data_IF_676191991288
#
_entry.id   IF_676191991288
#
_cell.length_a   1.000
_cell.length_b   1.000
_cell.length_c   1.000
_cell.angle_alpha   90.00
_cell.angle_beta   90.00
_cell.angle_gamma   90.00
#
_symmetry.space_group_name_H-M   'P 1'
#
loop_
_entity.id
_entity.type
_entity.pdbx_description
1 polymer ?
#
# COMPACT_ATOMS: atom_id res chain seq x y z
N UNK A 1 2.08 3.34 -59.33
CA UNK A 1 0.96 3.00 -58.36
C UNK A 1 1.20 3.12 -57.08
N UNK A 2 1.32 4.42 -56.68
CA UNK A 2 1.85 5.01 -55.80
C UNK A 2 0.95 4.63 -54.31
N UNK A 3 1.37 3.62 -53.09
CA UNK A 3 0.65 2.84 -52.13
C UNK A 3 0.85 3.64 -51.20
N UNK A 4 -0.20 4.43 -50.39
CA UNK A 4 -0.27 5.44 -49.31
C UNK A 4 -0.63 4.37 -48.35
N UNK A 5 0.00 4.46 -47.19
CA UNK A 5 -0.32 3.11 -45.50
C UNK A 5 -0.71 3.94 -44.75
N UNK A 6 -1.90 4.48 -44.55
CA UNK A 6 -1.99 5.02 -43.70
C UNK A 6 -1.18 4.73 -41.88
N UNK A 7 -1.06 5.50 -41.29
CA UNK A 7 -0.69 5.37 -39.44
C UNK A 7 -1.79 5.17 -39.13
N UNK A 8 -2.07 4.00 -38.22
CA UNK A 8 -2.91 3.87 -36.99
C UNK A 8 -2.34 4.09 -36.18
N UNK A 9 -2.91 5.16 -35.18
CA UNK A 9 -2.84 6.22 -34.23
C UNK A 9 -3.19 4.78 -33.37
N UNK A 10 -2.77 3.92 -32.34
CA UNK A 10 -3.39 3.61 -31.07
C UNK A 10 -3.89 4.53 -30.14
N UNK A 11 -4.83 5.25 -29.81
CA UNK A 11 -5.42 5.37 -28.80
C UNK A 11 -5.39 5.02 -27.51
N UNK A 12 -4.40 5.31 -26.70
CA UNK A 12 -4.61 4.81 -25.37
C UNK A 12 -5.99 5.17 -24.93
N UNK A 13 -6.97 4.80 -24.73
CA UNK A 13 -8.30 5.27 -24.12
C UNK A 13 -7.56 5.45 -22.12
N UNK A 14 -7.58 5.83 -21.73
CA UNK A 14 -7.41 6.02 -19.80
C UNK A 14 -8.44 6.61 -19.63
N UNK A 15 -9.59 5.28 -19.27
CA UNK A 15 -10.70 5.53 -18.78
C UNK A 15 -10.40 6.16 -17.52
N UNK A 16 -10.41 7.05 -16.91
CA UNK A 16 -10.58 7.73 -15.53
C UNK A 16 -11.41 7.07 -14.88
N UNK A 17 -11.66 6.49 -14.35
CA UNK A 17 -12.90 5.87 -13.37
C UNK A 17 -12.61 6.72 -12.39
N UNK A 18 -14.00 7.62 -11.87
CA UNK A 18 -14.32 7.84 -10.30
C UNK A 18 -13.32 7.42 -9.72
N UNK A 19 -12.40 8.52 -8.73
CA UNK A 19 -11.59 7.62 -7.55
C UNK A 19 -12.62 6.99 -6.73
N UNK A 20 -13.85 6.89 -6.24
CA UNK A 20 -14.84 5.85 -5.41
C UNK A 20 -14.99 5.08 -5.94
N UNK A 21 -15.06 4.99 -7.48
CA UNK A 21 -15.75 3.23 -8.15
C UNK A 21 -14.40 2.69 -7.69
N UNK A 22 -13.24 2.80 -7.18
CA UNK A 22 -12.35 2.06 -7.52
C UNK A 22 -11.93 1.11 -6.20
N UNK A 23 -12.58 1.64 -4.91
CA UNK A 23 -12.47 1.11 -3.74
C UNK A 23 -11.54 1.88 -2.74
N UNK A 24 -11.34 2.27 -1.47
CA UNK A 24 -11.32 2.99 -0.32
C UNK A 24 -9.84 1.99 0.76
N UNK A 25 -8.67 2.49 0.85
CA UNK A 25 -7.94 1.55 1.68
C UNK A 25 -8.34 2.59 3.36
N UNK A 26 -8.08 1.21 4.30
CA UNK A 26 -7.79 1.92 5.54
C UNK A 26 -6.51 1.36 6.08
N UNK A 27 -5.11 2.59 6.13
CA UNK A 27 -4.05 1.62 6.28
C UNK A 27 -4.05 2.63 7.59
N UNK A 28 -3.26 1.70 8.46
CA UNK A 28 -2.80 1.87 9.99
C UNK A 28 -0.64 1.44 9.71
N UNK A 29 -0.21 2.46 10.24
CA UNK A 29 1.05 1.78 10.27
C UNK A 29 1.87 2.18 12.01
N UNK A 30 2.31 0.97 12.44
CA UNK A 30 3.18 1.00 13.92
C UNK A 30 4.23 0.83 14.12
N UNK A 31 5.22 1.65 14.25
CA UNK A 31 6.89 1.83 13.86
C UNK A 31 7.29 1.16 15.60
N UNK A 32 8.00 0.73 15.51
CA UNK A 32 8.94 0.57 17.38
C UNK A 32 10.55 0.87 16.65
N UNK A 33 10.93 1.44 17.64
CA UNK A 33 12.49 1.32 17.98
C UNK A 33 13.19 0.94 19.15
N UNK A 34 14.41 0.66 19.56
CA UNK A 34 15.20 0.62 20.88
C UNK A 34 16.43 1.49 20.33
N UNK A 35 16.67 1.46 21.73
CA UNK A 35 18.00 2.00 22.25
C UNK A 35 19.20 1.26 20.86
N UNK A 36 19.41 0.08 20.96
CA UNK A 36 20.10 -0.62 20.83
C UNK A 36 20.30 -1.00 18.99
N UNK A 37 19.46 -0.19 18.49
CA UNK A 37 19.16 -0.04 16.91
C UNK A 37 17.87 -0.89 16.42
N UNK A 38 17.81 -1.55 17.17
CA UNK A 38 16.68 -2.66 17.01
C UNK A 38 15.28 -1.46 16.47
N UNK A 39 14.59 -2.14 15.17
CA UNK A 39 13.40 -1.61 14.65
C UNK A 39 12.51 -2.53 14.29
N UNK A 40 11.02 -2.42 14.17
CA UNK A 40 10.19 -3.17 13.71
C UNK A 40 8.98 -2.14 13.09
N UNK A 41 8.19 -2.37 11.93
CA UNK A 41 6.96 -2.09 11.82
C UNK A 41 6.10 -2.31 11.72
N UNK A 42 4.89 -2.70 11.78
CA UNK A 42 3.54 -3.37 11.29
C UNK A 42 2.67 -2.38 10.50
N UNK A 43 2.58 -2.59 9.37
CA UNK A 43 1.39 -2.06 8.56
C UNK A 43 0.21 -3.03 8.35
N UNK A 44 -0.96 -2.72 8.74
CA UNK A 44 -2.26 -2.71 8.62
C UNK A 44 -2.61 -2.05 7.64
N UNK A 45 -3.17 -2.94 6.21
CA UNK A 45 -4.21 -2.41 5.09
C UNK A 45 -5.50 -3.27 4.56
N UNK A 46 -6.93 -2.16 5.08
CA UNK A 46 -8.34 -3.26 4.56
C UNK A 46 -8.38 -2.06 3.49
N UNK A 47 -8.62 -3.02 2.08
CA UNK A 47 -8.98 -2.56 0.95
C UNK A 47 -10.57 -3.13 0.91
N UNK A 48 -11.64 -1.88 1.09
CA UNK A 48 -12.60 -2.46 0.56
C UNK A 48 -12.87 -1.59 -0.91
N UNK A 49 -14.35 -2.42 -1.59
CA UNK A 49 -14.96 -1.90 -2.67
C UNK A 49 -16.54 -2.44 -2.91
N UNK A 50 -17.26 -2.21 -3.37
CA UNK A 50 -18.30 -2.65 -4.24
C UNK A 50 -18.08 -4.02 -4.32
N UNK A 51 -16.84 -4.54 -5.26
CA UNK A 51 -16.08 -5.92 -5.21
C UNK A 51 -15.99 -7.10 -4.35
N UNK A 52 -15.50 -5.99 -3.29
CA UNK A 52 -14.67 -6.73 -2.17
C UNK A 52 -15.38 -5.83 -0.67
N UNK A 53 -16.64 -6.27 -0.54
CA UNK A 53 -17.59 -5.34 0.60
C UNK A 53 -17.90 -6.72 1.72
N UNK A 54 -18.07 -6.08 2.74
CA UNK A 54 -18.52 -7.07 4.32
C UNK A 54 -17.24 -7.68 4.38
N UNK A 55 -17.55 -9.11 4.81
CA UNK A 55 -16.27 -10.27 5.06
C UNK A 55 -15.40 -10.70 3.86
N UNK A 56 -15.54 -10.07 2.38
CA UNK A 56 -14.58 -10.35 1.47
C UNK A 56 -13.58 -8.94 0.97
N UNK A 57 -13.49 -8.03 2.36
CA UNK A 57 -12.26 -7.11 2.16
C UNK A 57 -10.94 -7.58 2.40
N UNK A 58 -10.63 -7.41 1.43
CA UNK A 58 -8.92 -7.62 1.53
C UNK A 58 -8.25 -6.66 2.45
N UNK A 59 -7.88 -7.88 3.40
CA UNK A 59 -6.91 -7.56 4.80
C UNK A 59 -5.68 -8.08 4.89
N UNK A 60 -5.02 -6.98 4.40
CA UNK A 60 -3.02 -7.40 4.41
C UNK A 60 -2.56 -6.68 6.25
N UNK A 61 -1.46 -7.72 6.19
CA UNK A 61 -0.79 -7.71 7.22
C UNK A 61 0.78 -7.39 6.64
N UNK A 62 1.74 -6.42 6.48
CA UNK A 62 2.95 -6.03 6.12
C UNK A 62 3.95 -6.53 7.82
N UNK A 63 4.71 -6.74 7.80
CA UNK A 63 5.62 -7.08 9.11
C UNK A 63 7.46 -6.99 8.32
N UNK A 64 7.70 -5.98 9.05
CA UNK A 64 9.18 -5.39 8.87
C UNK A 64 9.50 -5.32 10.77
N UNK A 65 11.20 -6.42 10.16
CA UNK A 65 12.19 -6.14 11.44
C UNK A 65 13.25 -6.09 10.86
N UNK A 66 14.26 -4.89 11.76
CA UNK A 66 15.45 -4.26 11.70
C UNK A 66 16.31 -5.33 12.98
N UNK A 67 17.07 -6.20 13.43
CA UNK A 67 17.97 -6.35 14.60
C UNK A 67 19.60 -6.23 13.90
N UNK A 68 20.02 -5.37 15.01
CA UNK A 68 21.40 -4.62 14.47
C UNK A 68 22.04 -5.98 15.06
N UNK A 69 22.85 -6.45 14.76
CA UNK A 69 23.68 -7.44 15.29
C UNK A 69 25.55 -6.93 15.32
N UNK A 70 26.40 -7.91 16.11
CA UNK A 70 28.03 -7.46 15.90
C UNK A 70 28.32 -8.60 14.65
N UNK A 71 27.57 -9.00 14.39
CA UNK A 71 28.04 -10.30 12.98
C UNK A 71 27.25 -9.74 11.58
N UNK A 72 26.71 -8.43 11.58
CA UNK A 72 25.85 -8.07 10.42
C UNK A 72 24.46 -7.85 11.28
N UNK A 73 23.82 -6.85 10.28
CA UNK A 73 22.49 -6.49 10.63
C UNK A 73 21.47 -7.30 9.86
N UNK A 74 20.66 -8.10 10.61
CA UNK A 74 19.38 -8.74 10.07
C UNK A 74 18.24 -7.83 9.34
N UNK A 75 17.48 -7.88 8.30
CA UNK A 75 16.10 -7.38 7.70
C UNK A 75 15.73 -8.19 7.04
N UNK A 76 14.12 -8.59 7.66
CA UNK A 76 13.27 -9.08 7.09
C UNK A 76 12.06 -8.22 7.08
N UNK A 77 11.54 -8.67 5.91
CA UNK A 77 10.18 -7.79 5.27
C UNK A 77 9.10 -8.94 4.81
N UNK A 78 7.79 -8.91 4.82
CA UNK A 78 6.79 -10.13 4.60
C UNK A 78 5.49 -8.99 4.48
N UNK A 79 4.92 -9.31 3.39
CA UNK A 79 3.51 -9.02 3.07
C UNK A 79 2.29 -9.96 3.07
N UNK A 80 1.20 -10.27 3.54
CA UNK A 80 0.17 -10.95 3.62
C UNK A 80 -0.93 -10.41 3.42
N UNK A 81 -1.93 -10.64 1.98
CA UNK A 81 -1.36 -11.28 0.83
C UNK A 81 -0.06 -10.84 0.10
N UNK A 82 0.66 -11.50 -0.84
CA UNK A 82 1.79 -11.10 -1.02
C UNK A 82 1.65 -10.23 -2.88
N UNK A 83 0.05 -9.62 -2.60
CA UNK A 83 -0.53 -9.05 -3.85
C UNK A 83 -0.52 -7.67 -3.87
N UNK A 84 -0.04 -7.32 -2.05
CA UNK A 84 0.05 -5.69 -1.48
C UNK A 84 1.41 -5.35 -1.38
N UNK A 85 1.71 -3.60 -1.76
CA UNK A 85 2.80 -3.60 -1.50
C UNK A 85 2.34 -2.10 -0.74
N UNK A 86 3.41 -1.12 -0.24
CA UNK A 86 3.47 -0.05 -0.05
C UNK A 86 5.16 0.42 0.38
N UNK A 87 4.62 1.83 0.49
CA UNK A 87 5.97 3.00 0.80
C UNK A 87 5.39 4.20 1.82
N UNK A 88 6.33 4.20 2.70
CA UNK A 88 5.95 5.46 3.16
C UNK A 88 7.47 6.77 3.56
N UNK A 89 7.08 7.37 3.96
CA UNK A 89 8.08 8.72 3.32
C UNK A 89 8.41 8.85 4.92
N UNK A 90 7.34 8.79 5.68
CA UNK A 90 7.66 8.87 7.10
C UNK A 90 6.07 10.97 7.24
N UNK A 91 5.50 10.91 5.92
CA UNK A 91 4.42 12.20 6.05
C UNK A 91 3.83 11.66 5.41
N UNK A 92 3.90 10.66 4.02
CA UNK A 92 2.77 10.17 3.39
C UNK A 92 2.76 8.47 2.80
N UNK A 93 1.80 7.92 2.84
CA UNK A 93 1.97 6.76 2.28
C UNK A 93 1.28 6.22 1.20
N UNK A 94 1.90 5.22 0.46
CA UNK A 94 1.90 5.26 -0.89
C UNK A 94 1.24 3.46 -0.94
N UNK A 95 0.23 2.72 -1.54
CA UNK A 95 -0.19 1.52 -1.92
C UNK A 95 -0.83 1.31 -2.80
N UNK A 96 -0.26 -0.45 -3.31
CA UNK A 96 -0.87 -0.68 -4.20
C UNK A 96 -1.87 -2.38 -4.24
N UNK A 97 -2.24 -2.91 -4.82
CA UNK A 97 -2.84 -3.61 -4.38
C UNK A 97 -3.35 -4.37 -6.10
N UNK A 98 -2.91 -5.74 -5.92
CA UNK A 98 -2.94 -6.40 -7.36
C UNK A 98 -4.17 -7.11 -6.84
N UNK A 99 -5.71 -6.66 -7.88
CA UNK A 99 -7.20 -7.45 -7.52
C UNK A 99 -7.39 -8.54 -8.42
N UNK A 100 -8.35 -9.32 -8.09
CA UNK A 100 -8.97 -10.42 -9.03
C UNK A 100 -10.39 -9.74 -9.28
N UNK A 101 -10.98 -9.23 -8.79
CA UNK A 101 -12.57 -8.99 -8.90
C UNK A 101 -12.69 -7.10 -8.80
N UNK A 102 -13.73 -6.94 -9.86
CA UNK A 102 -14.39 -7.74 -10.63
C UNK A 102 -13.63 -8.03 -11.59
N UNK A 103 -12.37 -7.62 -12.40
CA UNK A 103 -11.48 -7.98 -13.35
C UNK A 103 -9.99 -7.74 -12.64
N UNK A 104 -9.14 -8.55 -12.95
CA UNK A 104 -7.69 -8.92 -12.56
C UNK A 104 -7.26 -7.28 -12.97
N UNK A 105 -7.11 -6.38 -12.23
CA UNK A 105 -6.20 -4.94 -11.80
C UNK A 105 -5.50 -4.27 -11.29
N UNK A 106 -4.46 -3.94 -10.81
CA UNK A 106 -3.77 -3.36 -10.06
C UNK A 106 -4.23 -1.66 -9.81
N UNK A 107 -4.12 -1.71 -7.99
CA UNK A 107 -4.94 -0.41 -7.66
C UNK A 107 -4.12 0.33 -7.12
N UNK A 108 -4.03 2.03 -7.43
CA UNK A 108 -3.34 2.67 -6.26
C UNK A 108 -4.05 3.56 -5.55
N UNK A 109 -3.46 3.74 -4.44
CA UNK A 109 -3.34 5.39 -3.70
C UNK A 109 -2.52 5.72 -2.78
N UNK A 110 -2.80 7.06 -2.53
CA UNK A 110 -2.15 7.97 -1.64
C UNK A 110 -2.64 9.00 -0.64
N UNK A 111 -1.91 9.18 0.73
CA UNK A 111 -2.78 9.95 1.29
C UNK A 111 -1.61 10.25 2.49
N UNK A 112 -1.83 11.58 3.17
CA UNK A 112 -0.77 11.91 4.19
C UNK A 112 -1.25 10.82 5.47
N UNK A 113 0.00 10.90 6.08
CA UNK A 113 -0.43 9.63 7.12
C UNK A 113 0.76 10.31 8.06
N UNK A 114 0.74 10.55 9.09
CA UNK A 114 1.44 11.17 10.19
C UNK A 114 1.13 10.30 11.67
N UNK A 115 2.57 9.86 11.95
CA UNK A 115 2.92 8.80 12.94
C UNK A 115 2.38 9.73 14.40
N UNK A 116 1.73 9.24 15.48
CA UNK A 116 2.20 9.96 16.69
C UNK A 116 2.86 8.94 17.84
N UNK A 117 3.21 9.43 18.65
CA UNK A 117 4.15 8.94 19.56
C UNK A 117 3.46 8.29 20.82
N UNK A 118 3.49 6.61 20.89
CA UNK A 118 2.35 6.55 21.86
C UNK A 118 2.80 5.86 23.23
N UNK A 119 2.52 6.23 24.24
CA UNK A 119 3.13 6.39 25.36
C UNK A 119 3.04 4.54 26.04
N UNK A 120 3.62 4.55 26.84
CA UNK A 120 3.48 3.22 27.89
C UNK A 120 4.51 2.43 27.11
N UNK A 121 5.35 2.34 25.94
CA UNK A 121 6.23 1.28 25.50
C UNK A 121 7.44 1.13 25.92
N UNK A 122 8.19 0.22 25.88
CA UNK A 122 9.42 0.15 26.27
C UNK A 122 10.19 0.38 24.61
N UNK A 123 10.96 1.48 24.60
CA UNK A 123 11.58 2.44 23.64
C UNK A 123 10.39 3.59 23.12
N UNK A 124 10.36 3.35 22.17
CA UNK A 124 10.32 4.43 20.99
C UNK A 124 8.93 3.85 19.94
N UNK A 125 7.82 4.09 20.32
CA UNK A 125 6.62 3.74 19.36
C UNK A 125 5.88 4.73 19.17
N UNK A 126 5.41 4.46 17.37
CA UNK A 126 4.74 5.27 17.12
C UNK A 126 3.52 4.67 16.07
N UNK A 127 2.56 5.03 16.22
CA UNK A 127 1.31 4.99 15.07
C UNK A 127 0.48 6.39 14.51
N UNK A 128 -0.07 5.43 12.76
CA UNK A 128 -0.98 6.77 12.54
C UNK A 128 -1.95 5.81 11.29
N UNK A 129 -2.56 6.62 11.35
CA UNK A 129 -3.87 5.70 10.15
C UNK A 129 -4.20 6.86 8.88
N UNK A 130 -4.42 6.44 7.86
CA UNK A 130 -5.08 7.03 6.46
C UNK A 130 -6.25 6.51 6.63
N UNK A 131 -7.56 7.13 5.82
CA UNK A 131 -7.98 6.63 4.69
C UNK A 131 -8.79 7.35 3.66
N UNK A 132 -8.25 6.52 2.61
CA UNK A 132 -8.50 7.55 1.05
C UNK A 132 -8.72 6.47 0.30
N UNK A 133 -9.22 6.92 -0.91
CA UNK A 133 -9.52 6.20 -2.26
C UNK A 133 -8.70 5.94 -3.06
N UNK A 134 -9.09 4.93 -3.67
CA UNK A 134 -7.91 4.36 -4.93
C UNK A 134 -8.02 5.62 -5.92
N UNK A 135 -6.98 5.94 -6.45
CA UNK A 135 -6.76 7.16 -7.15
C UNK A 135 -6.63 6.77 -8.37
N UNK A 136 -5.86 5.72 -8.72
CA UNK A 136 -5.97 4.93 -10.23
C UNK A 136 -5.90 3.34 -10.33
N UNK A 137 -6.45 2.80 -11.48
CA UNK A 137 -6.00 1.36 -11.44
C UNK A 137 -5.62 1.33 -12.61
N UNK A 138 -5.03 -0.08 -13.15
CA UNK A 138 -4.38 -0.62 -14.46
C UNK A 138 -4.20 -1.80 -14.50
N UNK A 139 -5.30 -2.20 -15.85
CA UNK A 139 -5.46 -3.60 -15.99
C UNK A 139 -4.24 -4.59 -17.36
#
# INVERSE_FOLDING_TARGET
MQFTTALFALAAATAANAASDLGAWNVTIESNSAANGWKSRTVLADFASDAYAGDDVIRTVCKYEFIPGADGAKETESCEPNTFSYEYDGTTVKVQQNIEKPNPMTVFGEAPLTQTMQPGGAGRSYKGNAIFDATRAIA
#
